data_IF_036399155149
#
_entry.id   IF_036399155149
#
_cell.length_a   1.000
_cell.length_b   1.000
_cell.length_c   1.000
_cell.angle_alpha   90.00
_cell.angle_beta   90.00
_cell.angle_gamma   90.00
#
_symmetry.space_group_name_H-M   'P 1'
#
loop_
_entity.id
_entity.type
_entity.pdbx_description
1 polymer ?
#
# COMPACT_ATOMS: atom_id res chain seq x y z
N UNK A 1 -5.83 32.11 -17.12
CA UNK A 1 -4.06 31.29 -16.89
C UNK A 1 -3.74 30.00 -16.50
N UNK A 2 -2.92 29.35 -17.33
CA UNK A 2 -2.63 27.98 -16.48
C UNK A 2 -2.10 27.84 -15.49
N UNK A 3 -2.43 27.04 -14.41
CA UNK A 3 -1.29 27.50 -13.15
C UNK A 3 -0.43 26.01 -13.45
N UNK A 4 0.71 26.25 -13.59
CA UNK A 4 1.71 25.56 -13.13
C UNK A 4 1.85 24.23 -12.10
N UNK A 5 2.00 23.14 -12.49
CA UNK A 5 1.80 21.71 -11.73
C UNK A 5 2.26 22.00 -10.50
N UNK A 6 3.46 22.98 -10.34
CA UNK A 6 4.45 23.41 -9.03
C UNK A 6 3.73 24.03 -8.04
N UNK A 7 3.23 25.19 -8.67
CA UNK A 7 1.89 26.06 -8.58
C UNK A 7 0.42 25.22 -7.87
N UNK A 8 0.24 24.54 -8.57
CA UNK A 8 -0.99 23.80 -8.39
C UNK A 8 -0.85 23.22 -6.91
N UNK A 9 0.12 21.96 -6.86
CA UNK A 9 0.96 21.30 -5.55
C UNK A 9 1.37 21.75 -4.37
N UNK A 10 1.99 23.33 -4.32
CA UNK A 10 2.07 24.07 -3.50
C UNK A 10 1.05 24.56 -2.63
N UNK A 11 0.20 24.86 -4.21
CA UNK A 11 -0.76 25.54 -3.07
C UNK A 11 -1.98 24.73 -2.39
N UNK A 12 -2.00 23.61 -3.12
CA UNK A 12 -2.93 22.39 -2.24
C UNK A 12 -2.38 22.06 -0.87
N UNK A 13 -0.96 22.10 -0.79
CA UNK A 13 0.11 21.64 0.31
C UNK A 13 -0.39 22.46 1.13
N UNK A 14 -0.20 23.51 0.83
CA UNK A 14 -0.46 25.30 2.01
C UNK A 14 -1.95 25.06 2.50
N UNK A 15 -2.93 24.73 1.49
CA UNK A 15 -4.47 24.39 2.12
C UNK A 15 -4.58 22.99 3.20
N UNK A 16 -3.23 22.24 2.71
CA UNK A 16 -3.40 21.10 3.97
C UNK A 16 -2.72 21.63 5.44
N UNK A 17 -1.66 22.64 5.14
CA UNK A 17 -1.35 23.17 6.40
C UNK A 17 -1.86 24.43 7.37
N UNK A 18 -3.39 24.51 7.61
CA UNK A 18 -4.02 25.05 8.06
C UNK A 18 -4.72 23.88 9.20
N UNK A 19 -4.18 23.40 10.28
CA UNK A 19 -4.52 22.13 11.14
C UNK A 19 -6.07 22.06 11.22
N UNK A 20 -6.08 23.38 11.61
CA UNK A 20 -7.89 23.73 13.05
C UNK A 20 -9.19 23.75 11.62
N UNK A 21 -8.95 23.98 10.31
CA UNK A 21 -9.41 24.11 9.23
C UNK A 21 -9.90 22.69 8.73
N UNK A 22 -8.71 22.09 8.44
CA UNK A 22 -8.15 20.67 8.11
C UNK A 22 -9.28 19.52 8.88
N UNK A 23 -8.76 19.76 9.83
CA UNK A 23 -9.81 18.96 11.08
C UNK A 23 -11.33 19.31 11.56
N UNK A 24 -11.83 20.68 11.12
CA UNK A 24 -13.27 20.68 10.85
C UNK A 24 -13.55 19.99 9.48
N UNK A 25 -12.82 20.23 8.26
CA UNK A 25 -13.41 19.36 7.53
C UNK A 25 -13.65 17.75 7.40
N UNK A 26 -12.28 17.55 7.90
CA UNK A 26 -12.40 16.17 7.81
C UNK A 26 -13.20 15.06 9.06
N UNK A 27 -13.44 15.95 9.84
CA UNK A 27 -14.70 15.51 10.71
C UNK A 27 -15.80 16.16 10.69
N UNK A 28 -16.46 16.72 9.05
CA UNK A 28 -17.66 16.52 9.30
C UNK A 28 -18.47 15.35 8.57
N UNK A 29 -19.57 15.78 8.85
CA UNK A 29 -20.67 14.03 8.77
C UNK A 29 -20.49 13.62 7.33
N UNK A 30 -20.31 14.61 6.23
CA UNK A 30 -20.62 13.88 4.84
C UNK A 30 -19.44 13.02 4.49
N UNK A 31 -18.21 13.26 5.59
CA UNK A 31 -16.69 12.16 5.37
C UNK A 31 -16.98 11.19 5.86
N UNK A 32 -18.00 10.55 6.60
CA UNK A 32 -18.21 8.98 7.43
C UNK A 32 -18.75 8.54 6.39
N UNK A 33 -18.02 7.47 6.22
CA UNK A 33 -18.33 6.23 5.53
C UNK A 33 -19.44 5.16 6.69
N UNK A 34 -19.70 4.59 5.93
CA UNK A 34 -20.86 3.41 6.72
C UNK A 34 -20.45 1.98 6.19
N UNK A 35 -20.14 1.36 7.55
CA UNK A 35 -20.06 -0.02 7.14
C UNK A 35 -20.91 -1.06 7.98
N UNK A 36 -21.88 -1.79 7.71
CA UNK A 36 -23.39 -2.28 8.30
C UNK A 36 -24.21 -1.10 8.75
N UNK A 37 -24.49 -1.07 9.92
CA UNK A 37 -24.84 -0.50 10.84
C UNK A 37 -24.16 0.70 11.56
N UNK A 38 -22.81 0.25 11.14
CA UNK A 38 -22.11 1.70 11.77
C UNK A 38 -21.14 2.76 10.90
N UNK A 39 -21.51 3.85 11.90
CA UNK A 39 -20.79 5.07 10.47
C UNK A 39 -19.61 5.64 11.49
N UNK A 40 -18.45 5.54 10.65
CA UNK A 40 -17.09 5.44 11.12
C UNK A 40 -16.60 6.82 10.78
N UNK A 41 -16.00 7.50 11.27
CA UNK A 41 -15.28 8.37 10.62
C UNK A 41 -13.44 7.71 10.39
N UNK A 42 -13.11 7.92 8.71
CA UNK A 42 -11.60 7.52 8.42
C UNK A 42 -10.60 8.03 9.28
N UNK A 43 -10.73 9.18 9.28
CA UNK A 43 -9.50 10.23 9.98
C UNK A 43 -9.82 10.04 11.25
N UNK A 44 -7.98 9.73 11.35
CA UNK A 44 -7.32 9.49 12.77
C UNK A 44 -5.86 10.67 12.79
N UNK A 45 -5.79 11.05 13.39
CA UNK A 45 -4.39 11.86 13.57
C UNK A 45 -3.38 11.37 13.60
N UNK A 46 -3.47 10.44 14.08
CA UNK A 46 -2.02 9.04 14.54
C UNK A 46 -1.90 7.93 13.13
N UNK A 47 -3.18 8.15 12.37
CA UNK A 47 -3.17 6.90 10.94
C UNK A 47 -2.61 7.55 10.04
N UNK A 48 -1.70 6.85 9.03
CA UNK A 48 -0.85 7.39 7.46
C UNK A 48 -1.95 7.38 7.07
N UNK A 49 -2.53 6.49 6.39
CA UNK A 49 -4.19 6.54 6.02
C UNK A 49 -4.66 7.52 5.82
N UNK A 50 -5.32 8.07 6.96
CA UNK A 50 -6.26 9.21 6.93
C UNK A 50 -5.92 10.60 7.47
N UNK A 51 -4.58 10.66 7.85
CA UNK A 51 -4.38 11.36 8.99
C UNK A 51 -2.44 12.15 8.85
N UNK A 52 -2.77 12.65 9.77
CA UNK A 52 -1.26 13.54 10.24
C UNK A 52 -0.03 13.10 9.80
N UNK A 53 0.99 11.51 9.51
CA UNK A 53 1.90 10.91 9.04
C UNK A 53 1.66 11.35 7.63
N UNK A 54 0.80 11.21 6.94
CA UNK A 54 0.56 11.40 5.17
C UNK A 54 0.73 12.54 4.84
N UNK A 55 0.61 13.95 5.83
CA UNK A 55 0.90 15.32 5.22
C UNK A 55 2.30 15.36 5.80
N UNK A 56 3.16 15.32 6.66
CA UNK A 56 4.48 14.78 7.26
C UNK A 56 5.34 14.08 5.97
N UNK A 57 4.50 13.32 5.46
CA UNK A 57 5.40 12.82 4.21
C UNK A 57 5.49 13.40 3.00
N UNK A 58 4.45 14.18 2.58
CA UNK A 58 4.06 15.28 1.45
C UNK A 58 5.20 15.96 1.73
N UNK A 59 5.13 16.39 3.25
CA UNK A 59 5.74 17.95 3.49
C UNK A 59 7.19 17.39 3.31
N UNK A 60 7.56 16.40 3.98
CA UNK A 60 9.03 15.97 3.78
C UNK A 60 9.68 15.78 1.99
N UNK A 61 8.73 15.34 1.52
CA UNK A 61 8.81 15.75 0.19
C UNK A 61 9.20 16.51 -0.79
N UNK A 62 7.97 17.68 -0.42
CA UNK A 62 7.90 19.14 -0.64
C UNK A 62 9.28 19.92 -0.15
N UNK A 63 10.03 19.77 0.98
CA UNK A 63 11.08 20.19 1.40
C UNK A 63 12.42 19.83 0.80
N UNK A 64 12.36 18.39 0.46
CA UNK A 64 13.46 17.95 -0.17
C UNK A 64 13.39 18.62 -1.94
N UNK A 65 12.26 18.41 -2.54
CA UNK A 65 12.14 19.21 -3.61
C UNK A 65 12.14 20.83 -3.90
N UNK A 66 11.48 21.41 -2.79
CA UNK A 66 11.59 23.22 -2.65
C UNK A 66 12.15 23.32 -1.44
N UNK A 67 13.19 23.23 -1.39
CA UNK A 67 14.05 23.40 0.10
C UNK A 67 13.28 25.08 0.36
N UNK A 68 13.17 25.95 -0.49
CA UNK A 68 13.35 26.86 0.24
C UNK A 68 11.81 27.81 0.80
N UNK A 69 10.76 26.86 0.53
CA UNK A 69 9.75 27.33 0.70
C UNK A 69 9.16 26.65 2.11
N UNK A 70 9.61 26.68 3.16
CA UNK A 70 9.25 26.33 4.15
C UNK A 70 8.53 24.82 4.93
N UNK A 71 8.30 24.43 4.02
CA UNK A 71 7.53 23.18 3.69
C UNK A 71 8.11 22.30 5.26
N UNK A 72 9.68 22.14 5.57
CA UNK A 72 10.23 21.51 6.90
C UNK A 72 9.86 22.12 8.22
N UNK A 73 8.94 23.43 7.92
CA UNK A 73 8.56 23.82 9.46
C UNK A 73 6.91 23.02 9.21
N UNK A 74 6.32 23.16 8.62
CA UNK A 74 4.96 22.48 8.37
C UNK A 74 5.02 21.37 8.99
N UNK A 75 5.51 20.73 8.01
CA UNK A 75 5.77 19.10 8.66
C UNK A 75 6.21 18.67 10.36
N UNK A 76 7.20 19.80 10.81
CA UNK A 76 7.48 19.97 11.94
C UNK A 76 6.46 19.92 13.07
N UNK A 77 5.53 21.03 12.46
CA UNK A 77 4.19 21.05 13.38
C UNK A 77 3.35 19.91 13.58
N UNK A 78 3.04 19.00 12.45
CA UNK A 78 2.43 18.03 12.70
C UNK A 78 3.08 16.95 12.71
N UNK A 79 4.29 17.01 13.07
CA UNK A 79 5.58 15.87 13.97
C UNK A 79 5.27 16.00 15.20
N UNK A 80 5.09 17.30 15.85
CA UNK A 80 5.19 17.70 17.39
C UNK A 80 3.61 17.16 17.86
N UNK A 81 3.19 17.62 17.20
CA UNK A 81 1.11 17.00 17.37
C UNK A 81 1.14 15.66 17.68
N UNK A 82 1.85 14.68 16.35
CA UNK A 82 1.84 13.57 16.48
C UNK A 82 2.48 12.77 18.05
N UNK A 83 3.64 13.57 18.23
CA UNK A 83 4.49 13.58 19.48
C UNK A 83 3.39 13.72 20.60
N UNK A 84 2.71 14.51 20.72
CA UNK A 84 1.92 15.27 21.83
C UNK A 84 0.26 13.84 22.08
N UNK A 85 -0.17 13.72 20.70
CA UNK A 85 -0.66 12.40 20.82
C UNK A 85 -0.34 11.01 21.11
N UNK A 86 0.61 10.79 20.46
CA UNK A 86 0.99 9.92 21.32
C UNK A 86 2.05 9.79 22.64
N UNK A 87 1.67 10.63 23.29
CA UNK A 87 2.13 10.93 24.68
C UNK A 87 0.68 10.93 25.70
N UNK A 88 -0.63 11.29 25.01
CA UNK A 88 -1.76 11.17 25.40
C UNK A 88 -2.24 9.76 25.50
N UNK A 89 -2.01 9.15 24.86
CA UNK A 89 -3.06 8.09 24.13
C UNK A 89 -2.33 6.94 23.92
N UNK A 90 -1.75 6.90 23.97
CA UNK A 90 -0.19 5.79 23.66
C UNK A 90 -0.35 5.46 21.84
N UNK A 91 -0.26 4.30 21.33
CA UNK A 91 -0.42 4.12 20.28
C UNK A 91 -0.82 2.94 19.89
N UNK A 92 -2.33 2.82 19.01
CA UNK A 92 -2.76 1.67 18.57
C UNK A 92 -2.58 0.12 18.27
N UNK A 93 -1.12 -0.03 17.49
CA UNK A 93 -0.58 -1.18 16.69
C UNK A 93 0.78 -0.96 16.24
N UNK A 94 1.48 -1.85 15.79
CA UNK A 94 2.72 -1.79 15.08
C UNK A 94 2.69 -1.39 13.44
N UNK A 95 1.58 -1.81 12.48
CA UNK A 95 0.89 -1.63 11.34
C UNK A 95 1.33 0.26 10.55
N UNK A 96 1.78 -0.20 9.17
CA UNK A 96 2.35 1.00 8.65
C UNK A 96 0.97 1.87 8.60
N UNK A 97 -0.49 1.57 8.15
CA UNK A 97 -1.24 2.83 7.96
C UNK A 97 -2.09 3.04 9.26
N UNK A 98 -1.54 2.77 10.26
CA UNK A 98 -2.68 3.02 11.49
C UNK A 98 -1.65 2.65 12.60
N UNK A 99 -0.35 2.65 12.51
CA UNK A 99 0.58 2.41 14.04
C UNK A 99 1.97 2.83 13.49
N UNK A 100 2.95 2.58 14.36
CA UNK A 100 4.51 3.17 14.59
C UNK A 100 4.80 2.69 13.33
N UNK A 101 4.79 2.26 12.31
CA UNK A 101 5.83 1.90 10.85
C UNK A 101 5.69 3.36 10.18
N UNK A 102 3.85 3.24 10.04
CA UNK A 102 3.11 4.36 9.34
C UNK A 102 4.10 5.84 9.88
N UNK A 103 4.17 6.02 11.29
CA UNK A 103 4.82 7.24 12.08
C UNK A 103 6.08 7.36 11.76
N UNK A 104 6.94 5.98 12.02
CA UNK A 104 8.72 6.21 11.69
C UNK A 104 8.32 6.00 10.69
N UNK A 105 8.02 6.15 9.59
CA UNK A 105 7.89 6.68 8.19
C UNK A 105 7.95 7.60 7.96
N UNK A 106 6.61 8.25 8.39
CA UNK A 106 6.29 9.89 8.31
C UNK A 106 7.89 10.73 8.61
N UNK A 107 8.44 10.47 10.06
CA UNK A 107 9.37 11.00 10.25
C UNK A 107 10.72 10.50 9.75
N UNK A 108 10.66 9.88 8.95
CA UNK A 108 12.19 8.99 7.70
C UNK A 108 12.13 10.68 6.42
N UNK A 109 10.43 10.56 5.87
CA UNK A 109 10.33 11.52 5.20
C UNK A 109 10.60 12.75 5.63
N UNK A 110 10.65 12.87 6.80
CA UNK A 110 10.93 14.62 7.45
C UNK A 110 12.31 14.54 7.71
N UNK A 111 13.18 13.88 7.92
CA UNK A 111 14.69 13.52 8.15
C UNK A 111 15.68 14.08 7.56
N UNK A 112 15.81 14.42 6.44
CA UNK A 112 16.79 15.46 5.87
C UNK A 112 17.84 14.32 5.40
N UNK A 113 17.45 12.99 4.93
CA UNK A 113 18.08 11.86 4.81
C UNK A 113 18.90 11.32 6.31
N UNK A 114 18.00 11.61 7.22
CA UNK A 114 18.62 10.99 8.80
C UNK A 114 19.52 11.98 9.64
N UNK A 115 19.43 13.18 9.30
CA UNK A 115 19.82 14.32 10.03
C UNK A 115 18.94 15.13 10.91
N UNK A 116 17.66 14.99 10.73
CA UNK A 116 16.53 15.30 12.00
C UNK A 116 15.85 13.73 12.72
N UNK A 117 15.31 13.75 13.91
CA UNK A 117 14.17 13.05 13.92
C UNK A 117 15.35 11.83 14.58
N UNK A 118 16.18 11.68 14.96
CA UNK A 118 16.62 10.31 14.69
C UNK A 118 16.38 9.43 16.33
N UNK A 119 16.17 10.52 17.37
CA UNK A 119 16.08 10.13 18.59
C UNK A 119 14.69 9.90 18.39
N UNK A 120 13.82 10.28 17.58
CA UNK A 120 12.44 10.06 17.73
C UNK A 120 12.47 8.48 16.82
N UNK A 121 13.02 8.37 15.13
CA UNK A 121 12.71 7.25 14.71
C UNK A 121 13.47 5.97 15.63
N UNK A 122 14.36 5.97 16.28
CA UNK A 122 15.14 5.48 16.90
C UNK A 122 14.04 5.03 17.95
N UNK A 123 13.32 5.87 18.81
CA UNK A 123 12.16 5.27 20.04
C UNK A 123 11.19 4.32 19.40
N UNK A 124 10.99 4.59 17.64
CA UNK A 124 9.95 3.86 17.27
C UNK A 124 10.21 2.76 16.91
N UNK A 125 11.88 2.81 15.97
CA UNK A 125 12.19 1.30 16.01
C UNK A 125 12.43 0.21 16.74
N UNK A 126 12.92 1.03 18.60
CA UNK A 126 12.88 0.08 19.67
C UNK A 126 11.38 -0.47 20.13
N UNK A 127 10.90 0.26 19.68
CA UNK A 127 8.83 -0.23 20.19
C UNK A 127 8.59 -1.33 19.06
N UNK A 128 9.33 -1.14 17.92
CA UNK A 128 8.76 -2.22 16.84
C UNK A 128 9.50 -3.56 17.58
N UNK A 129 10.41 -3.43 17.65
CA UNK A 129 12.08 -4.39 18.20
C UNK A 129 11.58 -5.36 19.17
N UNK A 130 10.97 -4.27 20.45
CA UNK A 130 10.83 -4.99 21.79
C UNK A 130 9.18 -5.93 21.39
N UNK A 131 8.13 -5.32 20.73
CA UNK A 131 6.34 -6.09 20.48
C UNK A 131 6.35 -6.70 19.21
N UNK A 132 7.16 -6.99 18.44
CA UNK A 132 7.35 -8.08 16.71
C UNK A 132 7.32 -9.88 17.61
N UNK A 133 8.53 -9.95 18.42
CA UNK A 133 8.23 -11.35 18.83
C UNK A 133 7.29 -11.37 19.50
N UNK A 134 6.55 -11.12 20.42
CA UNK A 134 5.25 -11.28 20.95
C UNK A 134 4.32 -11.59 19.93
N UNK A 135 4.29 -10.45 18.79
CA UNK A 135 3.42 -10.69 17.79
C UNK A 135 3.03 -11.72 17.36
N UNK A 136 4.67 -12.03 16.41
CA UNK A 136 4.61 -12.84 15.77
C UNK A 136 4.64 -14.60 16.57
N UNK A 137 4.96 -14.99 17.55
CA UNK A 137 4.53 -15.83 18.46
C UNK A 137 2.69 -16.33 18.71
N UNK A 138 2.34 -15.32 18.61
CA UNK A 138 0.66 -14.87 18.71
C UNK A 138 0.21 -15.73 17.31
N UNK A 139 0.80 -14.75 16.37
CA UNK A 139 0.14 -15.37 14.63
C UNK A 139 0.51 -16.83 14.81
N UNK A 140 2.06 -17.36 15.20
CA UNK A 140 1.86 -18.64 14.76
C UNK A 140 0.98 -19.81 15.60
N UNK A 141 0.26 -19.35 16.50
CA UNK A 141 -0.46 -20.39 17.38
C UNK A 141 -1.97 -20.17 16.60
N UNK A 142 -2.60 -19.28 15.45
CA UNK A 142 -3.24 -19.31 14.86
C UNK A 142 -3.37 -20.42 13.81
N UNK A 143 -4.82 -21.20 14.02
CA UNK A 143 -4.79 -22.64 12.78
C UNK A 143 -5.06 -21.97 11.25
N UNK A 144 -5.52 -20.80 11.04
CA UNK A 144 -5.51 -19.91 9.84
C UNK A 144 -5.20 -18.56 10.11
N UNK A 145 -4.74 -17.69 9.14
CA UNK A 145 -4.64 -16.30 9.21
C UNK A 145 -5.97 -15.72 9.40
N UNK A 146 -6.01 -14.30 9.50
CA UNK A 146 -6.49 -13.13 8.61
C UNK A 146 -6.23 -12.65 7.85
N UNK A 147 -6.78 -11.67 7.19
CA UNK A 147 -5.98 -10.87 5.86
C UNK A 147 -4.96 -10.25 6.90
N UNK A 148 -5.46 -9.46 7.61
CA UNK A 148 -4.73 -8.27 8.69
C UNK A 148 -3.57 -8.76 9.58
N UNK A 149 -2.93 -9.82 9.24
CA UNK A 149 -2.15 -10.75 10.25
C UNK A 149 -0.53 -11.13 9.16
N UNK A 150 -0.98 -10.98 8.04
CA UNK A 150 -0.02 -10.75 6.93
C UNK A 150 0.31 -9.37 5.95
N UNK A 151 -0.52 -8.75 6.06
CA UNK A 151 -1.04 -7.60 4.77
C UNK A 151 -0.53 -6.57 5.05
N UNK A 152 -0.38 -5.43 3.86
CA UNK A 152 0.73 -4.49 3.63
C UNK A 152 -0.39 -3.46 4.65
N UNK A 153 -1.61 -3.26 5.11
CA UNK A 153 -2.49 -2.37 5.68
C UNK A 153 -2.07 -2.38 7.21
N UNK A 154 -2.09 -3.47 7.78
CA UNK A 154 -2.44 -3.77 9.43
C UNK A 154 -1.19 -5.00 10.04
N UNK A 155 -0.93 -5.54 8.67
CA UNK A 155 0.04 -6.87 9.32
C UNK A 155 1.40 -6.95 9.11
N UNK A 156 2.45 -8.14 9.30
CA UNK A 156 3.36 -8.05 8.97
C UNK A 156 4.28 -7.65 7.47
N UNK A 157 3.63 -7.98 6.57
CA UNK A 157 4.28 -7.03 5.58
C UNK A 157 4.48 -5.53 5.61
N UNK A 158 3.40 -4.65 5.97
CA UNK A 158 3.63 -3.52 5.97
C UNK A 158 4.43 -2.99 7.03
N UNK A 159 4.73 -3.94 8.35
CA UNK A 159 5.74 -3.51 9.44
C UNK A 159 7.30 -3.71 8.48
N UNK A 160 7.41 -4.95 8.07
CA UNK A 160 8.47 -5.16 7.14
C UNK A 160 9.16 -4.09 6.62
N UNK A 161 8.13 -3.72 5.82
CA UNK A 161 8.38 -2.33 4.25
C UNK A 161 9.05 -1.32 5.53
N UNK A 162 8.69 -1.04 6.39
CA UNK A 162 9.04 0.16 7.50
C UNK A 162 10.76 -0.21 7.78
N UNK A 163 10.42 -1.62 8.42
CA UNK A 163 11.96 -2.51 8.74
C UNK A 163 13.03 -2.13 8.22
N UNK A 164 12.77 -2.54 6.49
CA UNK A 164 13.83 -2.64 5.62
C UNK A 164 14.37 -1.57 5.15
N UNK A 165 13.90 -0.20 5.76
CA UNK A 165 14.71 0.92 5.89
C UNK A 165 15.63 1.02 6.33
N UNK A 166 15.97 0.10 7.68
CA UNK A 166 16.82 0.00 8.55
C UNK A 166 16.97 -1.53 8.95
N UNK A 167 18.01 -1.97 7.66
CA UNK A 167 18.21 -3.17 7.51
C UNK A 167 19.26 -4.22 8.50
N UNK A 168 20.24 -3.05 9.08
CA UNK A 168 21.42 -3.85 10.14
C UNK A 168 20.55 -3.63 11.36
N UNK A 169 20.09 -2.34 11.86
CA UNK A 169 19.33 -2.20 13.13
C UNK A 169 18.05 -2.86 13.30
N UNK A 170 17.44 -3.38 12.72
CA UNK A 170 15.94 -3.90 12.54
C UNK A 170 16.04 -5.54 11.87
N UNK A 171 17.20 -6.03 11.86
CA UNK A 171 17.34 -7.17 11.21
C UNK A 171 17.11 -8.82 11.94
N UNK A 172 17.07 -8.24 13.23
CA UNK A 172 15.89 -9.11 13.92
C UNK A 172 14.29 -9.24 13.82
N UNK A 173 13.73 -8.16 14.31
CA UNK A 173 12.45 -8.08 13.24
C UNK A 173 12.40 -8.57 12.27
N UNK A 174 12.91 -7.96 11.37
CA UNK A 174 12.99 -8.43 9.48
C UNK A 174 13.29 -9.81 9.67
N UNK A 175 14.16 -10.66 10.54
CA UNK A 175 14.30 -11.86 10.05
C UNK A 175 13.07 -12.68 10.64
N UNK A 176 12.74 -12.25 12.00
CA UNK A 176 11.16 -12.88 12.69
C UNK A 176 10.12 -13.05 11.75
N UNK A 177 10.16 -11.76 11.23
CA UNK A 177 8.83 -11.67 10.02
C UNK A 177 9.46 -12.19 8.86
N UNK A 178 10.34 -12.65 8.08
CA UNK A 178 10.31 -13.45 7.11
C UNK A 178 10.40 -15.18 7.72
N UNK A 179 10.86 -15.26 8.51
CA UNK A 179 10.41 -16.76 8.76
C UNK A 179 8.93 -17.07 9.24
N UNK A 180 8.39 -15.84 9.25
CA UNK A 180 6.77 -16.66 9.69
C UNK A 180 6.31 -16.35 8.68
N UNK A 181 6.71 -15.37 7.55
CA UNK A 181 5.89 -15.88 6.12
C UNK A 181 6.44 -16.59 5.45
N UNK A 182 7.46 -17.76 5.70
CA UNK A 182 7.89 -19.34 5.23
C UNK A 182 6.98 -19.81 5.88
N UNK A 183 7.17 -20.18 7.29
CA UNK A 183 6.01 -20.51 7.94
C UNK A 183 4.18 -20.68 7.53
N UNK A 184 4.23 -19.62 6.90
CA UNK A 184 2.32 -19.17 6.64
C UNK A 184 2.44 -19.74 5.38
N UNK A 185 3.65 -19.82 4.63
CA UNK A 185 3.53 -20.46 3.20
C UNK A 185 3.88 -21.71 3.57
N UNK A 186 3.78 -22.63 3.83
CA UNK A 186 3.84 -24.05 3.92
C UNK A 186 2.43 -24.93 3.81
N UNK A 187 2.24 -25.21 3.10
CA UNK A 187 1.03 -26.41 3.16
C UNK A 187 0.13 -27.06 4.10
N UNK A 188 -1.49 -26.76 4.39
CA UNK A 188 -1.83 -26.87 5.35
C UNK A 188 -3.28 -27.90 4.79
N UNK A 189 -3.15 -29.66 5.69
CA UNK A 189 -3.75 -30.84 4.97
C UNK A 189 -5.06 -30.39 6.05
N UNK A 190 -5.91 -29.99 4.74
CA UNK A 190 -7.43 -29.71 4.59
C UNK A 190 -8.54 -30.62 4.70
N UNK A 191 -8.87 -31.85 5.10
CA UNK A 191 -9.79 -32.96 4.80
C UNK A 191 -8.74 -34.04 3.80
N UNK A 192 -9.26 -33.54 2.27
CA UNK A 192 -8.59 -34.49 1.39
C UNK A 192 -7.99 -33.56 0.49
N UNK A 193 -7.45 -32.63 0.70
CA UNK A 193 -6.45 -31.45 -0.10
C UNK A 193 -5.42 -30.56 0.67
N UNK A 194 -4.40 -30.65 0.17
CA UNK A 194 -3.15 -29.73 0.78
C UNK A 194 -3.65 -28.27 0.44
N UNK A 195 -3.56 -27.14 1.09
CA UNK A 195 -3.65 -25.49 0.68
C UNK A 195 -2.39 -24.80 0.94
N UNK A 196 -1.82 -23.37 0.60
CA UNK A 196 -1.32 -23.12 1.00
C UNK A 196 -1.86 -22.31 2.61
N UNK A 197 -0.95 -22.41 3.24
CA UNK A 197 -0.97 -21.82 4.45
C UNK A 197 -1.90 -20.80 4.51
N UNK A 198 -1.42 -19.50 3.88
CA UNK A 198 -2.24 -18.32 3.45
C UNK A 198 -3.80 -18.67 3.07
N UNK A 199 -4.46 -19.89 3.29
CA UNK A 199 -5.84 -20.02 2.91
C UNK A 199 -6.74 -19.10 4.31
N UNK A 200 -7.57 -18.40 3.66
CA UNK A 200 -8.63 -17.43 4.82
C UNK A 200 -10.03 -18.67 5.11
N UNK A 201 -10.25 -19.16 5.72
CA UNK A 201 -11.47 -19.48 6.07
C UNK A 201 -13.00 -18.78 5.74
N UNK A 202 -14.02 -19.09 5.46
CA UNK A 202 -15.10 -18.32 5.80
C UNK A 202 -15.22 -17.65 7.07
N UNK A 203 -14.76 -18.35 8.34
CA UNK A 203 -15.36 -18.12 9.88
C UNK A 203 -14.44 -16.55 10.02
N UNK A 204 -12.80 -16.36 9.02
CA UNK A 204 -12.04 -15.26 9.17
C UNK A 204 -12.19 -15.00 8.23
N UNK A 205 -13.26 -14.32 7.52
CA UNK A 205 -13.84 -13.37 6.15
C UNK A 205 -14.05 -12.00 6.93
N UNK A 206 -13.89 -11.06 6.54
CA UNK A 206 -14.07 -9.79 7.00
C UNK A 206 -14.97 -9.20 6.79
N UNK A 207 -15.93 -9.27 6.50
CA UNK A 207 -17.33 -8.97 6.10
C UNK A 207 -17.84 -10.06 5.54
N UNK A 208 -19.06 -10.03 5.97
CA UNK A 208 -20.39 -10.88 5.67
C UNK A 208 -20.52 -10.98 4.36
N UNK A 209 -20.17 -9.43 3.66
CA UNK A 209 -20.57 -9.66 1.88
C UNK A 209 -19.81 -10.75 1.28
N UNK A 210 -18.34 -10.45 1.82
CA UNK A 210 -17.17 -11.56 1.85
C UNK A 210 -17.33 -13.07 1.72
N UNK A 211 -17.62 -13.56 2.88
CA UNK A 211 -18.28 -14.83 3.97
C UNK A 211 -19.46 -15.52 2.63
N UNK A 212 -20.61 -14.59 2.28
CA UNK A 212 -21.39 -15.12 1.36
C UNK A 212 -20.92 -15.44 -0.06
N UNK A 213 -20.14 -14.07 -0.76
CA UNK A 213 -19.11 -14.49 -2.10
C UNK A 213 -17.67 -15.90 -2.14
N UNK A 214 -17.43 -15.87 -0.95
CA UNK A 214 -16.61 -17.40 -0.79
C UNK A 214 -17.12 -17.96 0.58
N UNK A 215 -17.90 -19.04 0.22
CA UNK A 215 -18.76 -19.64 1.09
C UNK A 215 -17.54 -20.89 1.63
N UNK A 216 -16.93 -21.09 0.77
CA UNK A 216 -15.67 -22.35 1.53
C UNK A 216 -14.42 -21.67 1.37
N UNK A 217 -14.36 -20.57 1.57
CA UNK A 217 -13.31 -19.59 1.91
C UNK A 217 -12.36 -19.19 1.07
N UNK A 218 -11.29 -18.85 0.84
CA UNK A 218 -10.58 -17.96 0.06
C UNK A 218 -9.16 -17.69 -0.04
N UNK A 219 -8.42 -17.44 -0.90
CA UNK A 219 -6.87 -16.81 -1.03
C UNK A 219 -6.76 -15.54 -1.68
N UNK A 220 -6.12 -14.50 -0.79
CA UNK A 220 -6.25 -13.04 -1.17
C UNK A 220 -5.05 -12.68 -1.85
N UNK A 221 -5.49 -12.34 -3.27
CA UNK A 221 -4.16 -11.90 -4.10
C UNK A 221 -4.32 -10.49 -4.33
N UNK A 222 -4.57 -9.60 -3.61
CA UNK A 222 -4.50 -8.23 -4.06
C UNK A 222 -3.39 -7.61 -3.01
N UNK A 223 -2.19 -6.32 -3.71
CA UNK A 223 -1.02 -6.49 -2.83
C UNK A 223 -1.70 -5.57 -1.42
N UNK A 224 -3.00 -5.05 -1.19
CA UNK A 224 -2.89 -4.30 0.12
C UNK A 224 -3.28 -5.32 1.12
N UNK A 225 -4.11 -6.78 0.65
CA UNK A 225 -4.49 -7.75 2.00
C UNK A 225 -3.92 -8.86 1.46
N UNK A 226 -3.30 -9.00 0.29
CA UNK A 226 -2.61 -10.45 0.23
C UNK A 226 -1.25 -10.98 -0.71
N UNK A 227 -1.06 -11.92 -0.48
CA UNK A 227 0.34 -12.48 -1.11
C UNK A 227 1.67 -11.85 -1.62
N UNK A 228 0.85 -10.96 -2.61
CA UNK A 228 2.02 -10.19 -3.28
C UNK A 228 2.74 -9.13 -2.68
N UNK A 229 1.72 -9.05 -0.95
CA UNK A 229 2.86 -8.14 -0.40
C UNK A 229 3.89 -8.83 0.40
N UNK A 230 3.61 -10.08 0.61
CA UNK A 230 4.78 -11.06 1.30
C UNK A 230 5.99 -11.38 0.40
N UNK A 231 5.62 -11.50 -0.92
CA UNK A 231 6.33 -11.34 -1.93
C UNK A 231 7.28 -10.55 -2.41
N UNK A 232 7.16 -9.40 -2.42
CA UNK A 232 7.80 -8.25 -2.23
C UNK A 232 8.52 -8.16 -0.96
N UNK A 233 8.07 -8.29 0.23
CA UNK A 233 8.99 -8.11 1.07
C UNK A 233 9.88 -9.49 1.22
N UNK A 234 9.83 -10.45 0.96
CA UNK A 234 10.84 -11.72 0.86
C UNK A 234 12.15 -11.14 -0.24
N UNK A 235 11.42 -10.80 -1.54
CA UNK A 235 12.50 -10.33 -2.43
C UNK A 235 13.55 -9.05 -1.74
N UNK A 236 12.60 -8.00 -1.48
CA UNK A 236 13.36 -7.20 -0.66
C UNK A 236 14.26 -7.04 -0.01
N UNK A 237 14.11 -8.13 1.23
CA UNK A 237 15.18 -8.57 1.89
C UNK A 237 16.08 -9.54 1.47
N UNK A 238 16.10 -10.08 0.53
CA UNK A 238 17.44 -10.23 -0.39
C UNK A 238 18.18 -9.65 -1.07
N UNK A 239 17.70 -8.67 -2.12
CA UNK A 239 18.37 -7.64 -2.30
C UNK A 239 18.92 -6.64 -1.01
N UNK A 240 18.30 -6.52 0.17
CA UNK A 240 19.54 -6.23 1.07
C UNK A 240 20.33 -6.94 1.66
N UNK A 241 21.09 -8.35 1.27
CA UNK A 241 21.29 -9.63 1.86
C UNK A 241 20.64 -10.17 3.07
N UNK A 242 19.55 -9.76 3.49
CA UNK A 242 18.87 -10.81 4.41
C UNK A 242 18.28 -11.82 4.13
N UNK A 243 18.94 -12.89 4.59
CA UNK A 243 18.62 -14.22 3.79
C UNK A 243 17.84 -15.05 5.26
N UNK A 244 17.19 -15.95 5.11
CA UNK A 244 16.48 -16.90 5.85
C UNK A 244 16.36 -18.45 5.06
N UNK A 245 16.53 -19.81 6.03
CA UNK A 245 16.18 -21.14 4.99
C UNK A 245 14.64 -21.40 4.35
N UNK A 246 14.55 -21.39 3.43
CA UNK A 246 12.90 -21.74 2.56
C UNK A 246 12.55 -19.98 1.92
N UNK A 247 13.56 -18.86 2.03
CA UNK A 247 13.05 -18.08 1.29
C UNK A 247 12.87 -17.85 -0.03
N UNK A 248 13.68 -19.10 -0.89
CA UNK A 248 13.85 -18.89 -2.14
C UNK A 248 12.73 -19.42 -2.84
N UNK A 249 12.18 -20.71 -2.07
CA UNK A 249 11.07 -21.49 -2.00
C UNK A 249 10.09 -20.95 -1.91
N UNK A 250 9.99 -20.06 -0.83
CA UNK A 250 8.57 -19.28 -0.33
C UNK A 250 8.61 -18.15 -1.39
N UNK A 251 9.55 -17.72 -2.05
CA UNK A 251 9.47 -16.56 -3.29
C UNK A 251 8.79 -17.01 -4.51
N UNK A 252 8.97 -18.33 -4.76
CA UNK A 252 8.87 -19.35 -5.89
C UNK A 252 7.53 -19.90 -5.80
N UNK A 253 7.02 -20.18 -4.46
CA UNK A 253 5.86 -20.72 -4.60
C UNK A 253 4.60 -19.83 -4.56
N UNK A 254 4.86 -18.58 -3.85
CA UNK A 254 3.86 -17.47 -4.17
C UNK A 254 3.83 -17.23 -5.45
N UNK A 255 4.71 -16.62 -6.44
CA UNK A 255 4.95 -16.39 -7.43
C UNK A 255 4.42 -16.99 -8.69
N UNK A 256 4.66 -18.50 -8.45
CA UNK A 256 4.15 -19.92 -9.34
C UNK A 256 2.29 -19.74 -8.86
N UNK A 257 2.33 -19.58 -7.75
CA UNK A 257 0.19 -19.48 -7.53
C UNK A 257 0.26 -18.17 -8.14
N UNK A 258 0.34 -17.01 -8.41
CA UNK A 258 -0.46 -15.85 -8.50
C UNK A 258 0.42 -16.22 -10.22
N UNK A 259 1.27 -17.07 -10.68
CA UNK A 259 1.53 -17.75 -12.36
C UNK A 259 0.14 -17.98 -12.75
N UNK A 260 -0.34 -19.04 -11.59
CA UNK A 260 -0.86 -20.43 -12.06
C UNK A 260 -2.84 -19.71 -12.16
N UNK A 261 -2.91 -18.97 -11.38
CA UNK A 261 -5.01 -18.02 -11.30
C UNK A 261 -4.89 -16.67 -12.01
N UNK A 262 -3.87 -17.04 -12.81
CA UNK A 262 -4.52 -15.89 -14.18
C UNK A 262 -6.09 -16.24 -14.68
N UNK A 263 -6.48 -14.60 -14.44
CA UNK A 263 -7.49 -14.42 -15.38
C UNK A 263 -7.34 -14.61 -16.94
N UNK A 264 -7.22 -15.33 -17.94
CA UNK A 264 -7.24 -15.51 -19.38
C UNK A 264 -8.45 -15.22 -20.22
N UNK A 265 -8.07 -14.03 -21.28
CA UNK A 265 -9.18 -13.85 -22.24
C UNK A 265 -8.48 -13.38 -23.49
N UNK A 266 -9.41 -12.69 -24.41
CA UNK A 266 -9.18 -12.65 -25.95
C UNK A 266 -7.75 -10.98 -25.59
N UNK A 267 -8.07 -10.40 -24.83
CA UNK A 267 -7.39 -9.02 -24.62
C UNK A 267 -5.91 -9.60 -23.95
N UNK A 268 -5.76 -10.88 -22.88
CA UNK A 268 -4.71 -11.09 -22.86
C UNK A 268 -4.57 -11.38 -21.44
N UNK A 269 -3.74 -11.78 -20.38
CA UNK A 269 -3.81 -12.33 -19.17
C UNK A 269 -3.73 -10.94 -17.92
N UNK A 270 -4.12 -11.58 -17.02
CA UNK A 270 -4.63 -10.47 -15.83
C UNK A 270 -5.16 -11.00 -14.61
N UNK A 271 -5.03 -10.43 -13.45
CA UNK A 271 -5.56 -10.79 -11.96
C UNK A 271 -6.82 -10.12 -11.58
N UNK A 272 -7.29 -10.66 -10.47
CA UNK A 272 -9.10 -10.55 -10.12
C UNK A 272 -8.47 -10.23 -8.70
N UNK A 273 -9.08 -10.70 -7.58
CA UNK A 273 -9.35 -10.01 -6.34
C UNK A 273 -8.51 -10.59 -5.57
N UNK A 274 -9.12 -12.05 -6.03
CA UNK A 274 -9.14 -13.83 -4.31
C UNK A 274 -9.39 -14.45 -5.85
N UNK A 275 -8.71 -16.01 -4.72
CA UNK A 275 -9.07 -17.24 -5.69
C UNK A 275 -10.09 -17.98 -4.47
N UNK A 276 -10.71 -18.42 -5.32
CA UNK A 276 -11.82 -18.80 -4.05
C UNK A 276 -11.35 -20.58 -3.87
N UNK A 277 -11.40 -21.65 -3.12
CA UNK A 277 -10.86 -22.57 -2.56
C UNK A 277 -12.07 -23.45 -3.84
N UNK A 278 -12.25 -23.65 -4.31
CA UNK A 278 -12.97 -24.06 -5.80
C UNK A 278 -12.30 -23.86 -6.87
N UNK A 279 -12.15 -22.81 -7.00
CA UNK A 279 -10.50 -22.25 -8.39
C UNK A 279 -9.48 -22.94 -7.86
N UNK A 280 -9.25 -23.35 -6.79
CA UNK A 280 -7.97 -23.97 -5.99
C UNK A 280 -7.67 -25.20 -5.99
N UNK A 281 -9.19 -25.49 -6.18
CA UNK A 281 -9.14 -27.45 -6.34
C UNK A 281 -9.21 -27.60 -8.00
N UNK A 282 -10.30 -26.99 -8.59
CA UNK A 282 -9.89 -27.16 -10.24
C UNK A 282 -9.15 -26.44 -11.06
N UNK A 283 -7.97 -25.82 -10.42
CA UNK A 283 -6.51 -25.32 -11.00
C UNK A 283 -6.86 -24.32 -12.14
N UNK A 284 -8.27 -23.95 -12.24
CA UNK A 284 -8.65 -22.87 -13.13
C UNK A 284 -9.85 -21.51 -12.61
N UNK A 285 -9.85 -20.61 -13.16
CA UNK A 285 -10.25 -19.43 -12.68
C UNK A 285 -11.47 -19.22 -13.11
N UNK A 286 -12.76 -19.32 -12.19
CA UNK A 286 -13.50 -18.95 -12.58
C UNK A 286 -14.66 -17.29 -12.24
N UNK A 287 -14.01 -16.86 -11.63
CA UNK A 287 -14.76 -15.63 -11.44
C UNK A 287 -13.78 -14.25 -12.02
N UNK A 288 -13.80 -13.31 -12.98
CA UNK A 288 -13.64 -12.35 -13.58
C UNK A 288 -13.62 -10.92 -12.43
N UNK A 289 -13.75 -11.05 -11.63
CA UNK A 289 -13.61 -9.81 -11.18
C UNK A 289 -12.77 -9.54 -10.47
N UNK A 290 -12.29 -7.82 -11.19
CA UNK A 290 -11.27 -7.48 -11.02
C UNK A 290 -11.27 -6.30 -10.89
N UNK A 291 -10.00 -5.19 -10.49
CA UNK A 291 -9.66 -4.08 -10.49
C UNK A 291 -8.61 -3.72 -11.02
N UNK A 292 -7.98 -2.37 -12.18
CA UNK A 292 -6.87 -2.13 -11.97
C UNK A 292 -6.41 -0.97 -11.33
N UNK A 293 -6.26 -1.83 -9.80
CA UNK A 293 -5.81 -0.41 -8.64
C UNK A 293 -4.39 -1.54 -7.90
N UNK A 294 -3.68 -0.72 -6.81
CA UNK A 294 -2.44 -0.83 -6.48
C UNK A 294 -3.23 -2.12 -5.26
N UNK A 295 -4.52 -2.00 -4.39
CA UNK A 295 -5.13 -2.80 -3.54
C UNK A 295 -5.31 -3.89 -4.24
N UNK A 296 -6.07 -3.90 -4.95
CA UNK A 296 -6.35 -5.22 -5.34
C UNK A 296 -6.19 -5.36 -7.28
N UNK A 297 -5.65 -6.36 -7.99
CA UNK A 297 -6.44 -6.65 -9.07
C UNK A 297 -4.72 -6.52 -10.01
N UNK A 298 -4.57 -6.58 -10.94
CA UNK A 298 -3.47 -6.62 -12.16
C UNK A 298 -2.53 -5.74 -11.57
N UNK A 299 -2.26 -4.29 -11.27
CA UNK A 299 -1.13 -3.12 -11.13
C UNK A 299 -0.44 -3.87 -9.92
N UNK A 300 -1.13 -4.60 -9.00
CA UNK A 300 -0.15 -4.19 -7.39
C UNK A 300 0.49 -6.21 -7.62
N UNK A 301 -0.07 -7.01 -8.12
CA UNK A 301 -0.06 -8.19 -8.49
C UNK A 301 1.25 -8.19 -9.45
N UNK A 302 1.25 -7.33 -10.80
CA UNK A 302 1.98 -7.73 -11.57
C UNK A 302 3.23 -6.83 -11.17
N UNK A 303 3.33 -6.11 -10.33
CA UNK A 303 4.56 -5.25 -9.81
C UNK A 303 5.28 -6.03 -8.97
N UNK A 304 3.91 -7.01 -7.95
CA UNK A 304 5.10 -8.38 -7.37
C UNK A 304 5.61 -9.57 -7.67
N UNK A 305 5.20 -9.67 -8.98
CA UNK A 305 5.64 -10.75 -10.46
C UNK A 305 6.93 -9.94 -10.95
N UNK A 306 6.96 -8.78 -11.00
CA UNK A 306 8.07 -7.82 -11.71
C UNK A 306 9.35 -8.49 -10.79
N UNK A 307 9.52 -7.76 -9.58
CA UNK A 307 10.13 -8.11 -8.35
C UNK A 307 10.38 -9.32 -7.98
N UNK A 308 9.64 -10.59 -8.07
CA UNK A 308 9.87 -11.43 -7.90
C UNK A 308 10.55 -11.86 -9.33
N UNK A 309 10.65 -11.82 -10.70
CA UNK A 309 11.40 -12.01 -11.47
C UNK A 309 12.38 -11.91 -11.65
N UNK A 310 12.98 -9.98 -11.02
CA UNK A 310 13.91 -9.60 -11.30
C UNK A 310 14.73 -10.20 -10.11
N UNK A 311 14.24 -10.64 -8.74
CA UNK A 311 15.33 -11.59 -7.81
C UNK A 311 15.24 -12.54 -8.16
N UNK A 312 14.81 -13.38 -9.01
CA UNK A 312 15.23 -15.12 -9.02
C UNK A 312 15.44 -15.02 -10.84
N UNK A 313 15.83 -13.95 -11.49
CA UNK A 313 16.24 -14.11 -13.04
C UNK A 313 15.48 -14.68 -13.53
N UNK A 314 14.17 -15.08 -13.35
CA UNK A 314 13.02 -15.68 -14.06
C UNK A 314 12.43 -14.88 -14.97
N UNK A 315 12.64 -14.88 -16.50
CA UNK A 315 12.31 -14.07 -17.69
C UNK A 315 10.55 -14.28 -17.50
N UNK A 316 10.12 -15.70 -17.39
CA UNK A 316 8.47 -15.55 -17.65
C UNK A 316 7.50 -14.47 -16.93
N UNK A 317 8.15 -14.68 -15.30
CA UNK A 317 7.54 -13.68 -14.55
C UNK A 317 7.49 -12.38 -15.04
N UNK A 318 8.69 -11.95 -15.59
CA UNK A 318 9.01 -10.73 -15.85
C UNK A 318 8.29 -10.10 -17.01
N UNK A 319 8.02 -11.16 -18.13
CA UNK A 319 7.31 -10.76 -19.47
C UNK A 319 5.85 -10.96 -18.92
N UNK A 320 5.22 -12.17 -18.28
CA UNK A 320 3.91 -11.84 -17.54
C UNK A 320 3.35 -10.60 -16.45
N UNK A 321 4.58 -10.34 -16.20
CA UNK A 321 4.01 -8.88 -15.52
C UNK A 321 4.05 -7.66 -15.98
N UNK A 322 5.02 -7.88 -17.13
CA UNK A 322 4.95 -6.47 -18.26
C UNK A 322 3.75 -6.91 -19.21
N UNK A 323 3.13 -7.42 -19.36
CA UNK A 323 2.91 -7.73 -20.31
C UNK A 323 0.75 -7.69 -20.00
N UNK A 324 1.15 -8.13 -18.78
CA UNK A 324 -0.44 -8.13 -17.44
C UNK A 324 -0.70 -6.17 -17.21
N UNK A 325 0.46 -5.85 -16.81
CA UNK A 325 0.73 -4.23 -16.38
C UNK A 325 0.48 -2.89 -17.52
N UNK A 326 0.75 -3.91 -18.66
CA UNK A 326 0.69 -2.81 -20.15
C UNK A 326 -0.99 -3.00 -20.57
N UNK A 327 -1.87 -4.18 -20.48
CA UNK A 327 -3.27 -4.67 -20.62
C UNK A 327 -3.92 -3.64 -19.44
N UNK A 328 -3.74 -3.13 -17.98
CA UNK A 328 -4.31 -2.73 -16.98
C UNK A 328 -3.95 -1.02 -17.14
N UNK A 329 -2.64 -1.11 -17.40
CA UNK A 329 -2.64 0.54 -17.35
C UNK A 329 -3.37 1.15 -18.77
N UNK A 330 -4.10 0.58 -19.74
CA UNK A 330 -5.01 0.91 -20.79
C UNK A 330 -6.69 0.86 -20.14
N UNK A 331 -6.73 -0.39 -19.83
CA UNK A 331 -8.09 -0.65 -19.53
C UNK A 331 -8.75 -0.11 -18.03
N UNK A 332 -7.60 0.04 -17.18
CA UNK A 332 -8.45 1.12 -15.95
C UNK A 332 -9.84 0.59 -15.33
N UNK A 333 -10.13 -0.84 -15.67
CA UNK A 333 -10.98 -1.24 -15.04
C UNK A 333 -11.31 -1.02 -13.57
N UNK A 334 -12.96 -0.38 -13.44
CA UNK A 334 -13.57 -0.16 -11.89
C UNK A 334 -12.25 0.92 -11.37
N UNK A 335 -12.14 1.46 -12.03
CA UNK A 335 -11.11 3.22 -11.32
C UNK A 335 -12.10 4.17 -11.56
N UNK A 336 -12.73 4.67 -10.78
CA UNK A 336 -13.30 6.18 -10.71
C UNK A 336 -12.44 7.04 -9.69
N UNK A 337 -11.75 7.29 -8.73
CA UNK A 337 -10.94 7.92 -8.18
C UNK A 337 -9.74 8.47 -8.48
N UNK A 338 -9.22 9.63 -8.00
CA UNK A 338 -8.11 10.13 -8.67
C UNK A 338 -7.07 9.40 -7.71
N UNK A 339 -7.65 8.86 -6.52
CA UNK A 339 -6.96 8.66 -4.80
C UNK A 339 -5.40 7.74 -5.26
N UNK A 340 -4.85 7.07 -4.54
CA UNK A 340 -3.62 5.88 -4.75
C UNK A 340 -4.44 4.95 -4.40
N UNK A 341 -5.17 4.44 -3.53
CA UNK A 341 -5.43 3.03 -3.14
C UNK A 341 -5.97 2.44 -4.20
N UNK A 342 -7.11 2.55 -4.80
CA UNK A 342 -8.11 2.05 -5.78
C UNK A 342 -8.44 3.08 -7.03
N UNK A 343 -7.64 4.15 -7.07
CA UNK A 343 -7.73 5.40 -7.91
C UNK A 343 -6.27 5.28 -9.20
N UNK A 344 -6.47 6.52 -10.21
CA UNK A 344 -5.35 6.69 -11.20
C UNK A 344 -4.23 6.86 -10.26
N UNK A 345 -3.84 7.09 -9.06
CA UNK A 345 -2.86 7.82 -8.94
C UNK A 345 -1.78 6.28 -8.26
N UNK A 346 -2.28 5.75 -8.04
CA UNK A 346 -1.53 4.47 -7.90
C UNK A 346 -0.96 3.33 -8.88
N UNK A 347 -2.12 3.28 -10.07
CA UNK A 347 -1.95 2.97 -11.17
C UNK A 347 -0.64 3.67 -11.99
N UNK A 348 -0.60 5.07 -11.89
CA UNK A 348 0.17 6.13 -12.47
C UNK A 348 1.69 5.95 -12.10
N UNK A 349 1.53 6.15 -10.34
CA UNK A 349 2.71 5.65 -10.01
C UNK A 349 3.16 4.10 -9.86
N UNK A 350 2.59 3.12 -9.87
CA UNK A 350 3.06 1.85 -10.51
C UNK A 350 3.50 1.53 -11.67
N UNK A 351 2.87 2.83 -13.02
CA UNK A 351 3.47 2.96 -14.61
C UNK A 351 4.80 3.11 -14.39
N UNK A 352 5.20 4.13 -13.35
CA UNK A 352 6.69 4.93 -12.93
C UNK A 352 7.16 4.09 -12.46
N UNK A 353 7.18 3.15 -11.85
CA UNK A 353 7.64 2.19 -10.66
C UNK A 353 8.34 0.67 -11.97
N UNK A 354 7.25 0.51 -13.01
CA UNK A 354 7.22 -0.65 -14.18
C UNK A 354 8.89 0.31 -14.64
N UNK A 355 8.48 1.73 -15.05
CA UNK A 355 9.53 2.28 -16.14
C UNK A 355 11.01 2.22 -15.24
N UNK A 356 11.18 2.96 -14.40
CA UNK A 356 11.97 2.42 -13.00
C UNK A 356 12.68 1.47 -13.24
N UNK A 357 11.99 0.03 -12.96
CA UNK A 357 12.44 -1.18 -12.91
C UNK A 357 12.66 -1.98 -14.84
N UNK A 358 12.38 -1.26 -15.30
CA UNK A 358 12.53 -2.17 -17.38
C UNK A 358 13.44 -1.36 -17.85
N UNK A 359 13.03 0.14 -18.16
CA UNK A 359 13.41 1.19 -18.61
C UNK A 359 12.27 1.04 -20.16
N UNK A 360 11.42 0.67 -20.44
CA UNK A 360 10.27 0.68 -21.24
C UNK A 360 9.31 1.54 -20.82
N UNK A 361 9.79 2.98 -21.89
CA UNK A 361 9.04 3.79 -22.27
C UNK A 361 7.53 3.96 -22.17
N UNK A 362 6.88 3.32 -22.91
CA UNK A 362 5.40 3.00 -22.81
C UNK A 362 4.97 2.97 -21.28
N UNK A 363 5.29 2.42 -20.06
CA UNK A 363 4.97 2.87 -18.76
C UNK A 363 5.25 4.43 -18.32
N UNK A 364 6.38 5.19 -18.95
CA UNK A 364 6.55 6.49 -18.59
C UNK A 364 5.69 7.37 -19.23
N UNK A 365 5.13 7.09 -20.15
CA UNK A 365 4.35 7.86 -21.23
C UNK A 365 2.56 7.38 -20.80
N UNK A 366 2.63 6.07 -20.23
CA UNK A 366 1.06 6.01 -19.28
C UNK A 366 1.18 6.69 -18.13
N UNK A 367 2.14 6.45 -17.44
CA UNK A 367 2.42 7.29 -15.68
C UNK A 367 2.32 9.05 -16.17
N UNK A 368 2.98 9.44 -17.26
CA UNK A 368 2.58 10.57 -17.60
C UNK A 368 1.06 11.38 -17.91
N UNK A 369 0.35 10.63 -19.07
CA UNK A 369 -0.98 10.51 -19.45
C UNK A 369 -1.74 10.67 -18.12
N UNK A 370 -1.60 9.68 -17.42
CA UNK A 370 -2.50 9.42 -15.89
C UNK A 370 -2.77 10.47 -15.06
N UNK A 371 -1.07 11.32 -15.20
CA UNK A 371 -1.63 12.58 -14.41
C UNK A 371 -2.34 13.65 -15.01
N UNK A 372 -2.10 13.61 -16.17
CA UNK A 372 -2.97 14.57 -17.02
C UNK A 372 -4.39 13.79 -17.45
N UNK A 373 -4.69 13.15 -16.60
CA UNK A 373 -6.21 12.30 -16.49
C UNK A 373 -6.59 12.45 -14.89
N UNK A 374 -5.53 12.30 -13.97
CA UNK A 374 -5.63 13.22 -12.45
C UNK A 374 -6.45 14.58 -12.40
N UNK A 375 -5.19 15.46 -13.05
CA UNK A 375 -5.36 17.15 -13.15
C UNK A 375 -6.85 17.14 -13.59
N UNK A 376 -7.48 16.34 -14.04
CA UNK A 376 -9.07 16.72 -14.68
C UNK A 376 -9.89 16.44 -13.58
N UNK A 377 -9.20 15.80 -12.35
CA UNK A 377 -10.24 16.19 -11.12
C UNK A 377 -10.24 17.12 -9.81
N UNK A 378 -9.27 18.26 -10.46
CA UNK A 378 -9.21 19.17 -10.05
C UNK A 378 -9.83 19.93 -10.28
N UNK A 379 -10.69 20.38 -8.70
CA UNK A 379 -11.39 22.06 -8.80
C UNK A 379 -10.78 22.64 -7.59
N UNK A 380 -10.74 23.86 -7.70
CA UNK A 380 -10.17 24.91 -6.93
C UNK A 380 -11.44 24.80 -5.79
N UNK A 381 -12.63 24.98 -6.11
CA UNK A 381 -13.97 24.73 -5.17
C UNK A 381 -13.81 23.65 -4.11
N UNK A 382 -13.15 22.85 -4.13
CA UNK A 382 -13.23 21.64 -3.10
C UNK A 382 -11.84 22.28 -2.47
N UNK A 383 -12.51 22.04 -0.82
CA UNK A 383 -11.32 22.09 0.26
C UNK A 383 -10.37 21.94 -0.14
N UNK A 384 -9.95 20.46 -0.47
CA UNK A 384 -8.57 20.28 -0.97
C UNK A 384 -8.13 19.74 -2.03
N UNK A 385 -8.91 20.72 -3.25
CA UNK A 385 -8.55 20.40 -4.17
C UNK A 385 -9.31 18.86 -5.28
N UNK A 386 -8.76 18.07 -4.39
CA UNK A 386 -9.30 16.62 -5.08
C UNK A 386 -10.50 16.03 -4.00
N UNK A 387 -11.20 15.71 -4.40
CA UNK A 387 -12.10 14.67 -3.28
C UNK A 387 -11.88 13.04 -3.76
N UNK A 388 -11.96 12.37 -3.14
CA UNK A 388 -12.54 10.94 -3.50
C UNK A 388 -13.58 10.45 -3.42
N UNK A 389 -13.09 9.45 -4.77
CA UNK A 389 -15.00 8.94 -5.38
C UNK A 389 -15.16 7.57 -4.78
N UNK A 390 -16.04 7.33 -4.44
CA UNK A 390 -16.38 5.97 -4.22
C UNK A 390 -17.71 5.78 -4.40
N UNK A 391 -17.75 4.54 -5.23
CA UNK A 391 -19.03 3.71 -6.01
C UNK A 391 -19.46 2.40 -4.83
N UNK A 392 -20.84 3.01 -5.08
CA UNK A 392 -21.23 1.91 -3.90
C UNK A 392 -23.24 1.30 -4.03
N UNK A 393 -23.19 0.45 -4.54
CA UNK A 393 -25.01 0.37 -4.85
C UNK A 393 -25.37 1.18 -5.48
N UNK A 394 -25.01 1.23 -6.96
CA UNK A 394 -25.46 2.52 -7.92
C UNK A 394 -24.99 3.97 -7.01
N UNK A 395 -24.78 4.34 -6.47
CA UNK A 395 -24.92 5.66 -5.54
C UNK A 395 -23.44 6.12 -5.87
N UNK A 396 -22.44 7.23 -6.30
CA UNK A 396 -21.37 7.99 -6.33
C UNK A 396 -21.14 8.89 -4.62
N UNK A 397 -20.47 8.93 -3.96
CA UNK A 397 -20.02 9.12 -2.73
C UNK A 397 -19.06 10.42 -2.76
N UNK A 398 -18.73 11.00 -2.33
CA UNK A 398 -17.60 12.03 -2.54
C UNK A 398 -17.23 12.34 -0.97
N UNK A 399 -15.89 12.51 -1.21
CA UNK A 399 -15.16 12.67 0.70
C UNK A 399 -14.16 13.63 0.28
N UNK A 400 -13.42 13.99 1.38
CA UNK A 400 -12.82 15.66 1.62
C UNK A 400 -12.11 14.97 2.69
N UNK A 401 -10.95 14.12 2.07
CA UNK A 401 -9.51 13.20 2.77
C UNK A 401 -8.40 14.07 1.83
N UNK A 402 -7.73 13.53 3.14
CA UNK A 402 -5.75 14.45 3.16
C UNK A 402 -5.06 13.48 3.16
N UNK A 403 -5.19 12.12 3.72
CA UNK A 403 -4.72 11.10 3.46
C UNK A 403 -3.89 10.74 2.46
N UNK A 404 -2.93 9.15 2.49
CA UNK A 404 -2.18 9.01 1.53
C UNK A 404 -2.51 8.00 0.74
N UNK A 405 -3.99 7.31 1.47
CA UNK A 405 -4.47 5.83 0.62
C UNK A 405 -5.17 7.14 -0.41
N UNK A 406 -6.68 7.22 0.56
CA UNK A 406 -7.10 8.06 -0.63
C UNK A 406 -7.82 9.22 -0.36
N UNK A 407 -6.72 10.23 0.02
CA UNK A 407 -6.52 11.49 0.16
C UNK A 407 -5.62 12.66 -0.37
N UNK A 408 -5.67 13.57 -0.57
CA UNK A 408 -5.36 14.88 -1.31
C UNK A 408 -3.73 14.42 -1.19
N UNK A 409 -3.10 13.89 0.10
CA UNK A 409 -1.30 13.50 -0.08
C UNK A 409 -0.86 12.71 -1.10
N UNK A 410 -1.83 11.49 -1.20
CA UNK A 410 -0.72 10.67 -2.09
C UNK A 410 -1.11 11.26 -3.45
N UNK A 411 -2.24 11.66 -3.69
CA UNK A 411 -2.13 12.37 -5.23
C UNK A 411 -1.41 13.33 -6.01
N UNK A 412 -0.86 14.31 -4.79
CA UNK A 412 0.01 15.14 -5.06
C UNK A 412 1.60 14.65 -4.67
N UNK A 413 1.73 13.81 -4.17
CA UNK A 413 2.70 12.96 -3.84
C UNK A 413 3.64 11.90 -5.17
N UNK A 414 2.19 11.81 -5.82
CA UNK A 414 1.96 10.75 -6.80
C UNK A 414 2.75 11.90 -8.06
N UNK A 415 1.45 12.97 -7.94
CA UNK A 415 2.04 14.25 -9.13
C UNK A 415 3.73 14.41 -8.95
N UNK A 416 4.36 14.52 -7.89
CA UNK A 416 5.40 15.22 -7.42
C UNK A 416 6.69 13.83 -7.89
N UNK A 417 6.46 12.56 -7.24
CA UNK A 417 7.23 11.60 -8.15
C UNK A 417 7.13 11.47 -9.48
N UNK A 418 6.66 11.72 -10.38
CA UNK A 418 6.07 11.52 -11.92
C UNK A 418 6.99 12.86 -12.67
N UNK A 419 6.77 13.71 -11.53
CA UNK A 419 7.58 14.97 -12.64
C UNK A 419 8.70 15.57 -12.10
N UNK A 420 9.24 15.01 -10.65
CA UNK A 420 10.58 15.83 -10.35
C UNK A 420 11.38 14.37 -9.91
N UNK A 421 11.29 12.92 -10.29
CA UNK A 421 11.58 12.12 -9.19
C UNK A 421 10.94 12.18 -7.87
N UNK A 422 10.63 11.07 -7.31
CA UNK A 422 10.67 10.78 -5.82
C UNK A 422 11.75 11.36 -5.19
N UNK A 423 12.14 11.58 -3.70
CA UNK A 423 12.93 12.29 -3.02
C UNK A 423 12.68 11.30 -1.52
N UNK A 424 11.91 10.89 -0.98
CA UNK A 424 11.61 10.39 0.07
C UNK A 424 11.26 9.21 0.08
N UNK A 425 11.12 8.50 1.18
CA UNK A 425 10.83 6.88 0.74
C UNK A 425 8.80 6.39 1.03
N UNK A 426 8.75 7.25 0.69
CA UNK A 426 6.90 7.66 1.64
C UNK A 426 6.23 6.29 0.50
N UNK A 427 6.41 6.01 -0.61
CA UNK A 427 6.45 4.84 -1.40
C UNK A 427 6.82 3.57 -0.70
N UNK A 428 7.40 3.33 0.49
CA UNK A 428 7.53 2.21 1.09
C UNK A 428 6.39 1.63 1.98
N UNK A 429 5.33 2.63 2.34
CA UNK A 429 3.69 2.60 2.39
C UNK A 429 2.93 1.75 2.07
N UNK A 430 3.47 1.33 0.00
CA UNK A 430 2.72 0.59 -0.21
C UNK A 430 3.39 -0.58 -1.15
N UNK A 431 4.68 -1.00 -0.55
CA UNK A 431 5.68 -1.42 -0.63
C UNK A 431 5.97 -1.40 -2.53
N UNK A 432 6.06 -0.50 -2.43
CA UNK A 432 6.73 -0.30 -3.97
C UNK A 432 8.10 0.44 -4.39
N UNK A 433 8.46 0.94 -2.69
CA UNK A 433 10.05 1.69 -3.07
C UNK A 433 10.91 0.51 -3.50
N UNK A 434 12.28 1.03 -3.95
CA UNK A 434 13.42 0.53 -4.37
C UNK A 434 14.38 0.73 -2.75
N UNK A 435 15.09 -0.48 -2.56
CA UNK A 435 15.58 -1.32 -1.41
C UNK A 435 17.07 -1.04 -1.64
#
# INVERSE_FOLDING_TARGET
MSISMKALVCNLAKKLSDYENMKRIVNHPSNYIKIGNKTINPFNELSLSHGLPALCALYGELGEQYPDEGWDLLGHQYIKKIGEQMNQHGFPSLSMFTGLAGIGLAAVCLSKGGKRYQNFISTINQAIEERIGEMIEYLKQKPYPNMDDYDAISGVAGIASYCLLFPQEMKKSITLILKYIIDLSQDKQMEDINVPGWYIPPKNAFSDTERRKWPSGFFNIGLSHGIPALLIVLCNAKKLNIYVDGQDECIQRIADFLMKFQIKDENGSYWGTHVSLEEYKNGSVLNKDTRDAWCYGTPGVAYSLLIAGKTLNNQSYIDCAVSGMKLASKRLYNIFSPSFCHGLSGVAYICNRFYEETNISDFKEAACKLVDDIIKFYNEEFPFGFKNIEESEGSTKYYDYVGLIDGTAGILLTILAIQNSKKTPWDCAFLLSEV
#
